data_IF_619882128995
#
_entry.id   IF_619882128995
#
_cell.length_a   1.000
_cell.length_b   1.000
_cell.length_c   1.000
_cell.angle_alpha   90.00
_cell.angle_beta   90.00
_cell.angle_gamma   90.00
#
_symmetry.space_group_name_H-M   'P 1'
#
loop_
_entity.id
_entity.type
_entity.pdbx_description
1 polymer ?
#
# COMPACT_ATOMS: atom_id res chain seq x y z
N UNK A 1 7.93 -0.64 7.17
CA UNK A 1 7.18 -1.51 5.82
C UNK A 1 9.02 -1.47 5.07
N UNK A 2 8.70 -0.17 3.92
CA UNK A 2 9.66 0.15 3.07
C UNK A 2 11.13 -1.13 3.20
N UNK A 3 11.95 -0.62 3.71
CA UNK A 3 12.96 -1.55 4.25
C UNK A 3 13.19 -2.78 4.23
N UNK A 4 12.01 -3.45 4.64
CA UNK A 4 12.01 -4.93 4.21
C UNK A 4 11.28 -5.47 3.44
N UNK A 5 10.91 -4.50 2.25
CA UNK A 5 10.60 -4.75 0.86
C UNK A 5 11.92 -5.23 0.49
N UNK A 6 12.45 -4.04 0.09
CA UNK A 6 14.41 -4.05 -0.34
C UNK A 6 14.73 -4.98 -0.23
N UNK A 7 15.05 -5.26 0.99
CA UNK A 7 15.41 -6.87 1.47
C UNK A 7 15.36 -7.96 0.89
N UNK A 8 13.87 -8.18 0.66
CA UNK A 8 13.43 -9.12 -0.25
C UNK A 8 13.40 -9.49 -1.81
N UNK A 9 13.41 -8.09 -2.43
CA UNK A 9 13.52 -8.06 -3.73
C UNK A 9 14.98 -8.39 -3.93
N UNK A 10 16.01 -8.47 -2.94
CA UNK A 10 17.60 -8.02 -2.97
C UNK A 10 17.49 -10.03 -2.85
N UNK A 11 16.92 -10.24 -2.06
CA UNK A 11 17.07 -11.74 -1.89
C UNK A 11 16.25 -12.81 -3.33
N UNK A 12 15.18 -12.18 -3.72
CA UNK A 12 14.69 -12.22 -5.04
C UNK A 12 15.54 -12.39 -6.01
N UNK A 13 16.51 -11.34 -6.26
CA UNK A 13 17.70 -10.84 -7.43
C UNK A 13 18.66 -11.92 -6.98
N UNK A 14 19.29 -12.45 -6.02
CA UNK A 14 19.94 -13.21 -5.64
C UNK A 14 19.60 -14.72 -5.99
N UNK A 15 18.20 -15.04 -5.55
CA UNK A 15 17.38 -15.82 -5.85
C UNK A 15 17.82 -16.76 -7.69
N UNK A 16 17.17 -15.33 -8.46
CA UNK A 16 16.94 -15.91 -9.63
C UNK A 16 18.14 -15.54 -9.86
N UNK A 17 19.73 -15.53 -9.85
CA UNK A 17 20.58 -15.19 -10.35
C UNK A 17 21.67 -16.51 -9.68
N UNK A 18 21.06 -17.57 -8.64
CA UNK A 18 21.79 -18.43 -8.50
C UNK A 18 20.99 -19.40 -9.18
N UNK A 19 19.68 -19.42 -9.04
CA UNK A 19 18.86 -20.60 -10.04
C UNK A 19 19.40 -20.39 -11.59
N UNK A 20 19.75 -19.20 -12.43
CA UNK A 20 20.13 -19.24 -13.87
C UNK A 20 21.49 -19.95 -13.99
N UNK A 21 22.47 -19.65 -12.85
CA UNK A 21 23.97 -19.69 -12.72
C UNK A 21 24.07 -21.63 -12.55
N UNK A 22 23.01 -22.18 -11.70
CA UNK A 22 22.97 -23.51 -11.62
C UNK A 22 22.29 -24.12 -12.90
N UNK A 23 21.69 -23.25 -13.15
CA UNK A 23 20.94 -24.25 -14.73
C UNK A 23 22.02 -24.23 -15.56
N UNK A 24 22.69 -23.25 -15.86
CA UNK A 24 23.98 -23.44 -17.03
C UNK A 24 25.01 -24.20 -16.54
N UNK A 25 25.41 -24.83 -15.63
CA UNK A 25 25.81 -25.97 -15.54
C UNK A 25 25.46 -27.61 -15.96
N UNK A 26 26.35 -27.91 -17.25
CA UNK A 26 26.63 -29.32 -17.67
C UNK A 26 27.20 -30.19 -16.84
N UNK A 27 26.10 -30.66 -15.76
CA UNK A 27 26.22 -31.67 -14.76
C UNK A 27 26.38 -32.91 -15.77
N UNK A 28 25.67 -33.63 -16.57
CA UNK A 28 25.72 -34.36 -17.42
C UNK A 28 26.92 -34.86 -17.44
N UNK A 29 27.83 -33.39 -18.07
CA UNK A 29 29.62 -34.15 -17.87
C UNK A 29 30.34 -34.13 -17.29
N UNK A 30 29.89 -34.27 -15.64
CA UNK A 30 30.67 -34.75 -14.64
C UNK A 30 30.55 -35.22 -14.20
N UNK A 31 31.87 -36.32 -13.86
CA UNK A 31 32.02 -38.11 -13.25
C UNK A 31 31.63 -37.57 -11.70
N UNK A 32 30.08 -37.09 -11.24
CA UNK A 32 29.46 -37.25 -10.02
C UNK A 32 28.84 -38.61 -9.38
N UNK A 33 28.32 -38.44 -8.93
CA UNK A 33 27.86 -40.00 -8.04
C UNK A 33 26.13 -39.68 -8.19
N UNK A 34 25.49 -40.48 -7.79
CA UNK A 34 24.03 -40.80 -7.81
C UNK A 34 23.28 -39.39 -6.76
N UNK A 35 24.16 -40.07 -5.78
CA UNK A 35 23.61 -39.15 -4.62
C UNK A 35 24.21 -37.73 -4.37
N UNK A 36 24.97 -37.38 -4.80
CA UNK A 36 25.75 -35.92 -5.39
C UNK A 36 24.34 -35.15 -6.33
N UNK A 37 23.97 -36.31 -7.84
CA UNK A 37 23.22 -35.67 -8.24
C UNK A 37 21.64 -35.73 -8.07
N UNK A 38 21.13 -36.28 -6.73
CA UNK A 38 19.77 -36.12 -6.07
C UNK A 38 20.00 -35.12 -5.67
N UNK A 39 21.06 -34.31 -4.69
CA UNK A 39 21.01 -32.75 -4.29
C UNK A 39 21.53 -31.75 -4.83
N UNK A 40 21.61 -32.23 -5.92
CA UNK A 40 21.55 -31.03 -7.15
C UNK A 40 20.55 -30.68 -7.70
N UNK A 41 19.68 -31.57 -8.06
CA UNK A 41 18.23 -31.78 -8.43
C UNK A 41 16.89 -31.26 -7.35
N UNK A 42 17.71 -31.34 -6.32
CA UNK A 42 16.96 -31.11 -4.55
C UNK A 42 16.97 -29.63 -4.84
N UNK A 43 18.47 -29.34 -4.89
CA UNK A 43 18.47 -27.68 -4.93
C UNK A 43 18.14 -27.13 -5.88
N UNK A 44 17.84 -27.47 -6.96
CA UNK A 44 17.25 -26.82 -8.32
C UNK A 44 15.97 -26.45 -8.14
N UNK A 45 15.10 -28.00 -7.76
CA UNK A 45 13.65 -27.67 -7.23
C UNK A 45 13.30 -27.05 -5.93
N UNK A 46 14.38 -26.56 -5.14
CA UNK A 46 14.03 -25.28 -4.42
C UNK A 46 14.59 -24.12 -4.30
N UNK A 47 15.08 -24.08 -5.27
CA UNK A 47 15.54 -22.45 -6.30
C UNK A 47 14.05 -22.15 -7.05
N UNK A 48 13.77 -23.23 -7.66
CA UNK A 48 12.12 -23.25 -9.12
C UNK A 48 11.23 -22.68 -7.63
N UNK A 49 11.05 -23.28 -6.82
CA UNK A 49 10.03 -22.81 -5.85
C UNK A 49 10.29 -21.86 -5.52
N UNK A 50 10.91 -21.40 -4.89
CA UNK A 50 11.45 -19.66 -3.89
C UNK A 50 10.85 -18.61 -5.70
N UNK A 51 11.67 -19.20 -6.65
CA UNK A 51 11.03 -18.13 -7.61
C UNK A 51 9.70 -18.22 -7.94
N UNK A 52 9.21 -18.79 -7.89
CA UNK A 52 7.63 -19.60 -8.62
C UNK A 52 6.62 -18.75 -7.35
N UNK A 53 7.14 -18.69 -5.93
CA UNK A 53 6.39 -18.35 -4.78
C UNK A 53 6.03 -16.87 -4.55
N UNK A 54 7.25 -16.05 -5.36
CA UNK A 54 7.01 -14.61 -4.83
C UNK A 54 6.13 -14.12 -6.12
N UNK A 55 7.15 -14.33 -7.44
CA UNK A 55 6.16 -14.05 -8.89
C UNK A 55 4.26 -14.36 -8.78
N UNK A 56 4.45 -15.43 -8.06
CA UNK A 56 2.23 -15.55 -8.46
C UNK A 56 1.61 -14.79 -7.26
N UNK A 57 1.92 -14.58 -6.36
CA UNK A 57 1.41 -13.84 -5.09
C UNK A 57 1.37 -12.28 -5.15
N UNK A 58 2.46 -11.78 -5.70
CA UNK A 58 2.46 -10.35 -6.20
C UNK A 58 1.69 -10.06 -7.36
N UNK A 59 1.74 -11.19 -8.41
CA UNK A 59 1.30 -10.78 -9.96
C UNK A 59 -0.42 -10.77 -9.55
N UNK A 60 -0.91 -11.45 -8.57
CA UNK A 60 -2.21 -11.86 -8.74
C UNK A 60 -2.87 -10.66 -7.78
N UNK A 61 -2.50 -10.25 -6.83
CA UNK A 61 -2.20 -9.18 -6.35
C UNK A 61 -2.51 -7.68 -6.47
N UNK A 62 -1.37 -7.50 -7.57
CA UNK A 62 -1.31 -6.44 -8.96
C UNK A 62 -2.40 -6.16 -9.71
N UNK A 63 -2.67 -7.58 -10.02
CA UNK A 63 -3.86 -7.71 -11.45
C UNK A 63 -5.08 -7.61 -10.91
N UNK A 64 -5.71 -7.77 -9.32
CA UNK A 64 -6.83 -7.30 -8.66
C UNK A 64 -6.68 -5.95 -8.19
N UNK A 65 -5.92 -5.11 -7.83
CA UNK A 65 -5.75 -3.91 -7.92
C UNK A 65 -5.90 -3.26 -8.95
N UNK A 66 -5.11 -3.45 -10.18
CA UNK A 66 -5.13 -2.81 -11.33
C UNK A 66 -6.81 -2.93 -11.81
N UNK A 67 -7.52 -3.86 -11.65
CA UNK A 67 -8.77 -3.95 -12.25
C UNK A 67 -9.69 -3.51 -11.54
N UNK A 68 -9.63 -3.55 -10.04
CA UNK A 68 -9.97 -2.49 -8.52
C UNK A 68 -9.95 -1.42 -9.36
N UNK A 69 -8.68 -1.03 -9.45
CA UNK A 69 -8.88 0.49 -10.41
C UNK A 69 -9.55 1.36 -11.18
N UNK A 70 -9.37 0.23 -12.17
CA UNK A 70 -10.01 0.41 -13.86
C UNK A 70 -11.36 0.32 -14.16
N UNK A 71 -11.92 -0.88 -13.18
CA UNK A 71 -13.53 -0.87 -13.08
C UNK A 71 -13.93 -0.24 -12.21
N UNK A 72 -15.24 0.73 -13.21
CA UNK A 72 -15.97 1.34 -11.89
C UNK A 72 -17.12 0.34 -10.78
N UNK A 73 -17.08 -1.03 -11.25
CA UNK A 73 -18.05 -2.19 -10.46
C UNK A 73 -17.00 -3.12 -10.21
N UNK A 74 -16.10 -3.52 -10.04
CA UNK A 74 -15.44 -4.51 -10.01
C UNK A 74 -16.18 -6.28 -9.40
N UNK A 75 -15.72 -7.04 -10.08
CA UNK A 75 -16.31 -8.40 -9.57
C UNK A 75 -16.09 -8.32 -7.50
N UNK A 76 -17.33 -8.90 -6.67
CA UNK A 76 -17.11 -8.79 -5.62
C UNK A 76 -16.37 -9.71 -4.86
N UNK A 77 -15.95 -10.73 -5.69
CA UNK A 77 -14.85 -11.62 -5.96
C UNK A 77 -13.41 -11.42 -5.40
N UNK A 78 -13.15 -10.26 -6.47
CA UNK A 78 -12.04 -9.57 -6.75
C UNK A 78 -11.82 -9.08 -4.92
N UNK A 79 -12.62 -7.92 -4.92
CA UNK A 79 -12.60 -7.16 -3.46
C UNK A 79 -12.78 -7.89 -2.69
N UNK A 80 -13.08 -9.13 -2.57
CA UNK A 80 -13.13 -9.95 -0.90
C UNK A 80 -11.86 -10.68 -1.29
N UNK A 81 -10.94 -10.63 -2.21
CA UNK A 81 -9.48 -11.71 -2.42
C UNK A 81 -8.43 -10.44 -1.94
N UNK A 82 -8.77 -8.65 -2.04
CA UNK A 82 -8.11 -7.68 -1.94
C UNK A 82 -8.17 -7.52 -0.57
N UNK A 83 -9.41 -7.61 -0.07
CA UNK A 83 -9.20 -7.48 1.37
C UNK A 83 -8.90 -8.25 2.34
N UNK A 84 -8.70 -9.70 1.62
CA UNK A 84 -8.21 -10.44 2.58
C UNK A 84 -6.50 -10.48 2.33
N UNK A 85 -6.08 -9.97 1.43
CA UNK A 85 -4.95 -10.04 1.20
C UNK A 85 -3.87 -8.76 1.74
N UNK A 86 -4.45 -7.74 1.50
CA UNK A 86 -4.65 -6.14 2.50
C UNK A 86 -4.77 -6.21 4.19
N UNK A 87 -5.22 -7.49 4.64
CA UNK A 87 -5.75 -7.69 5.40
C UNK A 87 -6.86 -6.25 5.91
N UNK A 88 -7.78 -5.77 4.86
CA UNK A 88 -8.73 -4.74 5.15
C UNK A 88 -10.25 -5.65 5.13
N UNK A 89 -10.25 -6.13 6.32
CA UNK A 89 -11.18 -7.26 6.62
C UNK A 89 -12.83 -6.56 7.57
N UNK A 90 -12.09 -5.04 8.07
CA UNK A 90 -13.42 -4.56 9.31
C UNK A 90 -13.16 -3.82 8.80
N UNK A 91 -14.28 -2.96 9.11
CA UNK A 91 -14.55 -0.81 9.12
C UNK A 91 -13.41 -0.36 9.71
N UNK A 92 -13.64 -1.06 11.14
CA UNK A 92 -12.23 -0.53 11.76
C UNK A 92 -11.06 -0.64 10.97
N UNK A 93 -10.32 -1.64 10.14
CA UNK A 93 -9.28 -1.42 9.65
C UNK A 93 -9.23 -0.66 7.97
N UNK A 94 -10.52 -0.53 7.58
CA UNK A 94 -10.82 1.08 6.79
C UNK A 94 -10.76 2.34 7.37
N UNK A 95 -11.05 2.23 8.55
CA UNK A 95 -11.25 3.83 9.05
C UNK A 95 -9.66 4.16 9.25
N UNK A 96 -8.95 2.63 9.76
CA UNK A 96 -7.43 3.21 10.28
C UNK A 96 -6.77 3.31 9.04
N UNK A 97 -6.73 2.47 8.06
CA UNK A 97 -5.82 2.76 6.91
C UNK A 97 -6.41 3.86 6.23
N UNK A 98 -7.58 4.97 6.31
CA UNK A 98 -8.20 5.82 5.78
C UNK A 98 -7.36 6.84 6.13
N UNK A 99 -7.32 6.74 8.11
CA UNK A 99 -6.16 7.63 8.49
C UNK A 99 -5.17 8.11 7.87
N UNK A 100 -4.48 6.55 8.17
CA UNK A 100 -3.06 6.56 7.72
C UNK A 100 -2.18 7.66 6.66
N UNK A 101 -3.40 7.64 5.29
CA UNK A 101 -3.07 7.53 4.76
C UNK A 101 -3.50 9.09 4.13
N UNK A 102 -4.31 9.73 5.20
CA UNK A 102 -4.53 11.41 5.62
C UNK A 102 -3.03 11.79 6.06
N UNK A 103 -3.08 11.01 7.11
CA UNK A 103 -1.80 11.58 8.02
C UNK A 103 -0.61 11.50 6.61
N UNK A 104 -0.33 10.52 6.12
CA UNK A 104 0.44 10.25 4.84
C UNK A 104 0.52 11.44 3.62
N UNK A 105 -0.60 11.77 3.25
CA UNK A 105 -0.88 13.00 2.48
C UNK A 105 -0.25 14.99 3.39
N UNK A 106 -0.39 14.80 4.38
CA UNK A 106 -0.15 15.78 5.40
C UNK A 106 1.36 15.97 5.15
N UNK A 107 1.80 14.59 5.39
CA UNK A 107 3.32 14.71 5.14
C UNK A 107 4.20 15.23 4.24
N UNK A 108 3.24 14.87 2.98
CA UNK A 108 4.00 14.28 1.76
C UNK A 108 4.42 16.08 0.72
N UNK A 109 4.01 17.07 1.88
CA UNK A 109 4.12 18.18 0.78
C UNK A 109 3.83 18.06 -0.79
N UNK A 110 2.48 17.49 -1.13
CA UNK A 110 1.44 17.52 -2.52
C UNK A 110 1.80 16.73 -3.35
N UNK A 111 3.18 15.76 -3.20
CA UNK A 111 3.72 14.44 -4.44
C UNK A 111 2.65 14.12 -4.65
N UNK A 112 1.56 13.05 -3.99
CA UNK A 112 0.95 12.23 -3.91
C UNK A 112 -0.29 11.94 -4.87
N UNK A 113 -0.39 13.03 -5.54
CA UNK A 113 -1.65 13.57 -6.47
C UNK A 113 -2.26 12.12 -6.79
N UNK A 114 -1.69 11.15 -8.30
CA UNK A 114 -2.79 10.40 -8.80
C UNK A 114 -2.57 9.12 -7.87
N UNK A 115 -2.02 8.93 -6.87
CA UNK A 115 -1.42 7.57 -5.99
C UNK A 115 -2.51 7.52 -5.03
N UNK A 116 -2.89 9.19 -4.49
CA UNK A 116 -3.54 9.49 -3.23
C UNK A 116 -4.95 9.08 -3.85
N UNK A 117 -5.51 9.19 -5.08
CA UNK A 117 -6.91 9.36 -5.66
C UNK A 117 -7.58 7.66 -5.68
N UNK A 118 -6.16 6.81 -6.38
CA UNK A 118 -5.92 5.76 -6.47
C UNK A 118 -6.37 4.79 -5.75
N UNK A 119 -5.32 5.28 -4.40
CA UNK A 119 -5.46 4.33 -3.34
C UNK A 119 -7.36 4.53 -2.40
N UNK A 120 -7.54 6.06 -2.50
CA UNK A 120 -8.62 6.36 -1.80
C UNK A 120 -9.81 5.72 -2.40
N UNK A 121 -9.96 5.74 -3.54
CA UNK A 121 -11.02 5.09 -4.54
C UNK A 121 -10.71 3.14 -3.93
N UNK A 122 -9.54 2.73 -4.04
CA UNK A 122 -9.52 1.82 -3.99
C UNK A 122 -10.28 1.49 -2.19
N UNK A 123 -9.79 2.08 -1.37
CA UNK A 123 -9.85 1.74 0.20
C UNK A 123 -12.02 2.01 0.43
N UNK A 124 -12.46 2.73 -0.97
CA UNK A 124 -14.08 3.56 -0.95
C UNK A 124 -14.82 2.02 -1.12
N UNK A 125 -14.42 1.38 -2.35
CA UNK A 125 -14.62 0.15 -3.45
C UNK A 125 -14.81 -1.03 -2.14
N UNK A 126 -13.86 -1.38 -1.69
CA UNK A 126 -13.38 -2.35 -0.13
C UNK A 126 -14.29 -1.82 0.71
N UNK A 127 -14.88 -0.83 1.40
CA UNK A 127 -15.77 -0.56 2.21
C UNK A 127 -17.06 -0.80 1.85
N UNK A 128 -17.33 -0.50 0.60
CA UNK A 128 -18.71 -0.84 0.17
C UNK A 128 -18.97 -2.54 -0.04
N UNK A 129 -17.73 -3.20 -0.40
CA UNK A 129 -18.00 -4.63 -0.81
C UNK A 129 -18.18 -5.29 0.99
N UNK A 130 -17.28 -4.77 2.30
CA UNK A 130 -17.74 -5.07 3.66
C UNK A 130 -18.39 -4.80 4.41
N UNK A 131 -19.11 -4.06 3.81
CA UNK A 131 -20.74 -3.60 4.23
C UNK A 131 -21.50 -4.51 4.20
N UNK A 132 -21.60 -5.15 3.05
CA UNK A 132 -22.57 -6.31 2.34
C UNK A 132 -22.60 -6.88 2.94
N UNK A 133 -21.23 -7.75 3.30
CA UNK A 133 -20.78 -9.02 3.55
C UNK A 133 -21.32 -8.83 5.57
N UNK A 134 -21.30 -7.40 6.34
CA UNK A 134 -22.07 -7.57 7.57
C UNK A 134 -23.24 -6.37 7.92
N UNK A 135 -24.35 -6.91 7.31
CA UNK A 135 -25.31 -5.79 7.44
C UNK A 135 -25.68 -5.21 8.91
N UNK A 136 -25.33 -5.81 10.03
CA UNK A 136 -25.38 -5.82 11.35
C UNK A 136 -24.93 -4.21 12.09
N UNK A 137 -24.19 -3.56 11.20
CA UNK A 137 -23.15 -2.77 11.50
C UNK A 137 -23.98 -1.07 10.53
N UNK A 138 -24.50 -1.57 9.47
CA UNK A 138 -25.16 -0.81 8.80
C UNK A 138 -26.17 0.42 9.80
N UNK A 139 -26.90 -0.11 10.67
CA UNK A 139 -27.78 0.55 11.14
C UNK A 139 -27.22 1.85 12.33
N UNK A 140 -25.99 2.41 12.38
CA UNK A 140 -25.87 3.14 13.24
C UNK A 140 -24.52 4.31 12.03
N UNK A 141 -24.36 4.31 11.27
CA UNK A 141 -23.65 5.31 10.36
C UNK A 141 -23.99 5.45 9.74
N UNK A 142 -25.29 6.27 9.25
CA UNK A 142 -25.59 7.50 8.55
C UNK A 142 -25.19 8.69 8.83
N UNK A 143 -23.73 8.75 8.84
CA UNK A 143 -23.16 10.09 9.22
C UNK A 143 -22.60 9.79 7.82
N UNK A 144 -23.21 10.74 6.96
CA UNK A 144 -21.95 11.16 5.80
C UNK A 144 -20.86 11.80 6.81
N UNK A 145 -19.33 11.34 6.58
CA UNK A 145 -18.49 11.79 6.67
C UNK A 145 -17.90 13.52 5.80
N UNK A 146 -19.34 14.15 5.72
CA UNK A 146 -18.88 15.79 5.60
C UNK A 146 -17.35 15.74 5.91
N UNK A 147 -15.92 15.45 5.03
CA UNK A 147 -14.84 15.64 5.26
C UNK A 147 -15.19 17.12 5.90
N UNK A 148 -14.81 17.69 7.98
CA UNK A 148 -14.54 18.91 7.71
C UNK A 148 -13.19 18.96 7.77
N UNK A 149 -12.27 19.46 6.71
CA UNK A 149 -11.16 19.76 6.73
C UNK A 149 -11.09 20.45 8.32
N UNK A 150 -9.93 19.87 8.51
CA UNK A 150 -9.29 20.12 10.04
C UNK A 150 -8.66 21.17 10.16
N UNK A 151 -9.33 22.57 9.03
CA UNK A 151 -8.39 23.80 9.40
C UNK A 151 -7.31 23.72 10.33
N UNK A 152 -5.91 23.73 10.07
CA UNK A 152 -4.87 23.65 11.19
C UNK A 152 -5.54 25.02 12.34
N UNK A 153 -4.73 23.91 13.75
CA UNK A 153 -4.72 25.47 14.68
C UNK A 153 -4.61 26.43 14.51
N UNK A 154 -4.85 27.71 14.13
CA UNK A 154 -4.04 28.87 13.84
C UNK A 154 -3.83 29.16 14.94
N UNK A 155 -2.50 29.34 15.84
CA UNK A 155 -2.11 29.96 17.38
C UNK A 155 -2.53 31.12 16.93
N UNK A 156 -2.61 32.14 18.60
CA UNK A 156 -3.59 33.10 18.92
C UNK A 156 -2.85 34.35 18.04
N UNK A 157 -1.70 34.33 18.10
CA UNK A 157 -0.41 35.52 17.54
C UNK A 157 -0.66 35.81 15.82
N UNK A 158 -1.38 34.82 15.34
CA UNK A 158 -1.94 34.77 13.73
C UNK A 158 -2.82 35.03 13.86
N UNK A 159 -4.06 35.07 14.76
CA UNK A 159 -5.48 35.38 14.56
C UNK A 159 -5.72 36.87 14.80
N UNK A 160 -6.63 37.54 13.63
CA UNK A 160 -7.42 38.63 14.15
C UNK A 160 -8.15 38.32 15.34
N UNK A 161 -8.05 39.57 16.36
CA UNK A 161 -8.57 39.82 17.58
C UNK A 161 -10.07 39.39 17.33
N UNK A 162 -10.87 39.84 16.40
CA UNK A 162 -12.48 40.13 16.25
C UNK A 162 -12.74 38.98 15.10
N UNK A 163 -12.31 38.66 14.03
CA UNK A 163 -12.52 37.32 12.94
C UNK A 163 -11.91 36.29 14.00
N UNK A 164 -11.30 36.27 14.49
CA UNK A 164 -10.86 34.93 15.10
C UNK A 164 -10.09 34.19 13.97
N UNK A 165 -10.30 34.30 12.53
CA UNK A 165 -9.36 33.93 11.31
C UNK A 165 -7.84 34.71 10.97
N UNK A 166 -7.15 33.56 10.41
CA UNK A 166 -6.12 34.20 10.05
C UNK A 166 -6.00 35.48 9.63
N UNK A 167 -4.82 36.01 10.25
CA UNK A 167 -4.73 37.70 10.08
C UNK A 167 -3.81 37.75 8.65
N UNK A 168 -4.93 37.85 7.63
CA UNK A 168 -4.54 38.22 6.19
C UNK A 168 -3.77 39.33 5.20
N UNK A 169 -3.59 40.47 6.60
CA UNK A 169 -2.48 41.74 6.40
C UNK A 169 -2.10 42.22 7.41
N UNK A 170 -1.31 41.75 7.63
CA UNK A 170 -0.28 42.32 8.50
C UNK A 170 0.73 43.41 8.56
N UNK A 171 0.79 43.88 9.84
CA UNK A 171 0.97 45.54 9.36
C UNK A 171 2.63 45.46 9.63
N UNK A 172 3.61 45.24 8.70
CA UNK A 172 5.09 45.58 8.34
C UNK A 172 5.40 47.23 9.20
N UNK A 173 5.84 46.76 10.60
CA UNK A 173 6.29 48.31 11.06
C UNK A 173 8.16 47.82 10.92
N UNK A 174 8.58 48.18 10.15
CA UNK A 174 10.17 48.70 9.94
C UNK A 174 10.51 48.90 11.20
N UNK A 175 10.92 48.58 12.19
CA UNK A 175 11.86 48.62 13.42
C UNK A 175 12.73 49.71 12.93
N UNK A 176 12.70 50.42 12.59
CA UNK A 176 14.03 51.94 12.39
C UNK A 176 14.49 52.11 13.63
N UNK A 177 15.78 51.46 14.19
CA UNK A 177 16.55 51.78 14.58
C UNK A 177 17.68 51.63 13.79
N UNK A 178 18.55 53.73 13.85
CA UNK A 178 19.76 53.96 13.33
C UNK A 178 20.89 53.31 15.13
#
# INVERSE_FOLDING_TARGET
>A
ALRRNEAADKFQEITEKIEAALTDISYNKLEISEEVQEQIELVHAQFKRAKAQTEFADLQLDLDIAVAQKEKDPDPAILKRLSEKLHLRTINDLKKESSELHELVITSDGELGDSFEAVSSLLRKLKDCVLIDNPEVASYESEQVSIKHRSPVIPDDFRCPISLELMKDPVIVSTGQL
#
